data_IF_113472168007
#
_entry.id   IF_113472168007
#
_cell.length_a   1.000
_cell.length_b   1.000
_cell.length_c   1.000
_cell.angle_alpha   90.00
_cell.angle_beta   90.00
_cell.angle_gamma   90.00
#
_symmetry.space_group_name_H-M   'P 1'
#
loop_
_entity.id
_entity.type
_entity.pdbx_description
1 polymer ?
#
# COMPACT_ATOMS: atom_id res chain seq x y z
N UNK A 1 19.25 -2.13 22.63
CA UNK A 1 18.99 -1.15 21.56
C UNK A 1 17.87 -1.82 21.41
N UNK A 2 16.70 -0.23 21.67
CA UNK A 2 15.01 -0.36 20.82
C UNK A 2 15.66 -0.34 19.50
N UNK A 3 14.98 -1.59 18.76
CA UNK A 3 15.55 -2.13 17.24
C UNK A 3 13.90 -0.95 16.86
N UNK A 4 13.89 0.43 16.62
CA UNK A 4 13.15 0.96 16.10
C UNK A 4 13.01 0.82 14.61
N UNK A 5 13.55 -0.04 13.96
CA UNK A 5 13.04 -0.01 12.71
C UNK A 5 12.04 -1.10 12.47
N UNK A 6 11.53 -2.48 13.06
CA UNK A 6 10.56 -2.99 13.01
C UNK A 6 9.03 -2.08 13.29
N UNK A 7 9.34 -0.89 13.49
CA UNK A 7 7.93 -0.48 14.12
C UNK A 7 7.87 0.40 12.56
N UNK A 8 9.03 0.79 12.32
CA UNK A 8 8.72 2.20 11.30
C UNK A 8 8.28 1.60 9.91
N UNK A 9 8.88 0.29 9.52
CA UNK A 9 8.77 -0.40 9.02
C UNK A 9 7.38 -1.58 8.39
N UNK A 10 7.07 -1.57 9.51
CA UNK A 10 5.85 -2.59 9.71
C UNK A 10 4.41 -1.45 9.64
N UNK A 11 4.59 -0.36 9.86
CA UNK A 11 3.69 0.91 10.57
C UNK A 11 2.54 0.91 9.36
N UNK A 12 2.84 0.94 7.75
CA UNK A 12 2.49 1.21 6.81
C UNK A 12 1.07 -0.40 6.03
N UNK A 13 2.30 -1.51 6.96
CA UNK A 13 0.85 -2.87 6.89
C UNK A 13 -0.22 -2.87 7.45
N UNK A 14 0.14 -2.32 8.43
CA UNK A 14 -1.32 -2.01 9.70
C UNK A 14 -2.43 -1.07 8.75
N UNK A 15 -1.59 0.22 8.37
CA UNK A 15 -2.71 1.25 7.84
C UNK A 15 -3.31 0.46 6.54
N UNK A 16 -2.80 -0.25 5.98
CA UNK A 16 -3.23 -0.97 4.29
C UNK A 16 -3.81 -2.04 4.95
N UNK A 17 -3.66 -2.73 5.71
CA UNK A 17 -5.02 -3.79 6.32
C UNK A 17 -5.98 -2.88 6.58
N UNK A 18 -6.19 -2.62 7.42
CA UNK A 18 -6.98 -1.75 7.91
C UNK A 18 -8.04 -1.14 6.68
N UNK A 19 -7.47 -0.01 5.72
CA UNK A 19 -7.99 0.55 4.48
C UNK A 19 -8.76 -0.83 3.98
N UNK A 20 -7.81 -2.14 3.48
CA UNK A 20 -8.33 -3.05 2.46
C UNK A 20 -9.53 -3.62 3.41
N UNK A 21 -9.69 -3.71 4.22
CA UNK A 21 -10.80 -4.47 5.33
C UNK A 21 -11.72 -3.61 5.03
N UNK A 22 -12.27 -2.47 5.24
CA UNK A 22 -12.91 -1.31 4.75
C UNK A 22 -13.69 -1.32 3.36
N UNK A 23 -12.20 -1.67 2.67
CA UNK A 23 -12.79 -1.74 1.05
C UNK A 23 -13.27 -2.84 0.71
N UNK A 24 -12.92 -3.95 1.52
CA UNK A 24 -13.53 -5.31 0.72
C UNK A 24 -14.75 -5.60 2.00
N UNK A 25 -14.73 -5.20 2.61
CA UNK A 25 -16.01 -5.70 4.29
C UNK A 25 -17.39 -5.02 3.89
N UNK A 26 -17.28 -3.59 3.15
CA UNK A 26 -18.14 -2.63 2.40
C UNK A 26 -19.80 -2.93 3.24
N UNK A 27 -19.71 -3.24 4.50
CA UNK A 27 -20.73 -2.86 5.09
C UNK A 27 -21.95 -2.04 5.20
N UNK A 28 -22.85 -2.18 4.32
CA UNK A 28 -23.79 -1.40 4.09
C UNK A 28 -24.51 -0.14 4.75
N UNK A 29 -24.38 -0.40 5.81
CA UNK A 29 -25.11 0.91 7.05
C UNK A 29 -23.45 2.03 6.83
N UNK A 30 -22.78 1.58 6.44
CA UNK A 30 -21.00 2.43 6.39
C UNK A 30 -20.73 3.04 4.88
N UNK A 31 -21.33 2.39 4.08
CA UNK A 31 -20.81 3.28 2.63
C UNK A 31 -21.81 4.33 2.25
N UNK A 32 -22.81 5.10 3.34
CA UNK A 32 -23.54 5.87 3.19
C UNK A 32 -22.92 7.27 3.22
N UNK A 33 -21.26 7.19 4.63
CA UNK A 33 -21.10 8.31 5.23
C UNK A 33 -19.43 8.25 4.95
N UNK A 34 -20.01 10.43 4.27
CA UNK A 34 -18.50 10.66 3.62
C UNK A 34 -16.98 10.64 4.62
N UNK A 35 -17.90 10.37 5.89
CA UNK A 35 -16.84 10.16 7.28
C UNK A 35 -15.87 8.67 6.67
N UNK A 36 -16.43 7.51 6.71
CA UNK A 36 -15.67 6.33 6.23
C UNK A 36 -15.02 6.76 5.24
N UNK A 37 -15.24 7.21 4.34
CA UNK A 37 -14.49 7.82 3.19
C UNK A 37 -13.16 8.67 3.78
N UNK A 38 -13.65 9.31 4.60
CA UNK A 38 -12.56 10.48 5.30
C UNK A 38 -11.51 9.55 5.80
N UNK A 39 -11.45 8.36 6.40
CA UNK A 39 -10.90 7.45 7.43
C UNK A 39 -10.16 6.83 6.46
N UNK A 40 -10.86 5.70 5.41
CA UNK A 40 -9.69 5.18 4.45
C UNK A 40 -8.88 6.45 3.82
N UNK A 41 -9.44 7.48 3.33
CA UNK A 41 -8.67 7.98 2.62
C UNK A 41 -7.09 8.76 3.60
N UNK A 42 -7.14 8.80 5.18
CA UNK A 42 -6.29 8.92 6.07
C UNK A 42 -5.36 7.75 6.07
N UNK A 43 -6.21 6.74 6.44
CA UNK A 43 -4.87 5.76 6.41
C UNK A 43 -4.37 5.35 5.34
N UNK A 44 -4.79 5.12 4.11
CA UNK A 44 -4.36 4.60 3.12
C UNK A 44 -3.06 5.90 2.72
N UNK A 45 -2.95 6.95 2.56
CA UNK A 45 -2.38 8.46 2.71
C UNK A 45 -1.59 8.12 3.36
N UNK A 46 -1.18 8.13 5.15
CA UNK A 46 -0.34 8.20 5.38
C UNK A 46 0.19 6.93 5.87
N UNK A 47 -0.28 5.68 5.31
CA UNK A 47 0.18 4.63 4.51
C UNK A 47 1.36 4.43 3.76
N UNK A 48 0.47 5.24 2.34
CA UNK A 48 1.88 5.25 1.67
C UNK A 48 2.57 6.21 1.73
N UNK A 49 2.26 7.30 2.48
CA UNK A 49 3.68 7.96 2.73
C UNK A 49 4.93 7.07 3.71
N UNK A 50 4.31 6.48 4.34
CA UNK A 50 5.37 5.60 5.41
C UNK A 50 5.82 4.47 4.33
N UNK A 51 5.32 3.54 3.87
CA UNK A 51 5.42 3.02 3.02
C UNK A 51 6.46 3.34 1.61
N UNK A 52 6.90 4.28 1.56
CA UNK A 52 7.89 5.04 0.97
C UNK A 52 9.15 4.72 1.67
N UNK A 53 8.99 5.60 3.20
CA UNK A 53 10.01 5.99 3.70
C UNK A 53 10.44 4.51 4.10
N UNK A 54 9.58 3.89 4.30
CA UNK A 54 10.15 1.88 4.35
C UNK A 54 10.66 1.33 3.48
N UNK A 55 10.16 1.34 2.36
CA UNK A 55 10.88 1.31 0.90
C UNK A 55 12.27 1.33 1.22
N UNK A 56 12.54 2.54 0.77
CA UNK A 56 13.83 3.12 0.88
C UNK A 56 14.87 3.00 1.74
N UNK A 57 14.47 3.29 2.83
CA UNK A 57 15.13 2.79 4.52
C UNK A 57 15.48 0.56 3.73
N UNK A 58 14.76 0.04 2.88
CA UNK A 58 14.63 -0.93 3.47
C UNK A 58 15.86 -1.57 1.82
N UNK A 59 15.72 -0.97 0.75
CA UNK A 59 16.61 -0.94 -0.16
C UNK A 59 18.34 -0.62 0.59
N UNK A 60 17.89 0.54 1.02
CA UNK A 60 19.68 0.83 1.35
C UNK A 60 20.00 -0.32 2.41
N UNK A 61 19.79 -1.07 2.95
CA UNK A 61 20.17 -2.04 3.98
C UNK A 61 20.06 -3.12 3.13
N UNK A 62 19.44 -3.38 2.25
CA UNK A 62 19.20 -4.97 1.63
C UNK A 62 20.49 -4.87 0.69
N UNK A 63 21.19 -3.65 -0.11
CA UNK A 63 22.32 -3.56 -0.81
C UNK A 63 23.72 -4.30 -0.64
N UNK A 64 23.62 -4.25 1.22
CA UNK A 64 24.59 -4.82 2.25
C UNK A 64 24.52 -6.48 1.87
N UNK A 65 23.66 -6.53 1.62
CA UNK A 65 22.83 -8.05 2.18
C UNK A 65 22.65 -9.10 0.64
N UNK A 66 22.63 -8.89 -0.29
CA UNK A 66 22.40 -9.17 -1.62
C UNK A 66 23.08 -10.44 -1.52
N UNK A 67 24.39 -10.17 -1.98
CA UNK A 67 25.20 -11.75 -2.23
C UNK A 67 25.32 -12.47 -1.17
N UNK A 68 24.28 -12.82 -0.36
CA UNK A 68 24.40 -13.74 1.11
C UNK A 68 23.48 -15.16 0.77
N UNK A 69 23.36 -15.55 1.51
CA UNK A 69 22.37 -17.27 1.44
C UNK A 69 21.22 -16.45 1.56
N UNK A 70 21.13 -15.74 1.88
CA UNK A 70 19.33 -15.02 2.09
C UNK A 70 19.15 -14.02 0.53
N UNK A 71 19.83 -13.66 -0.13
CA UNK A 71 19.68 -12.87 -1.25
C UNK A 71 18.32 -13.06 -1.86
N UNK A 72 18.03 -13.98 -2.27
CA UNK A 72 16.74 -14.63 -3.15
C UNK A 72 15.47 -14.13 -1.98
N UNK A 73 15.45 -14.54 -0.95
CA UNK A 73 14.65 -14.45 0.27
C UNK A 73 14.00 -12.94 0.18
N UNK A 74 15.52 -11.89 0.23
CA UNK A 74 15.61 -10.54 0.44
C UNK A 74 14.89 -9.66 -0.86
N UNK A 75 15.42 -10.25 -1.85
CA UNK A 75 14.18 -10.12 -3.91
C UNK A 75 13.18 -10.12 -3.46
N UNK A 76 12.76 -11.26 -3.17
CA UNK A 76 11.47 -11.16 -2.94
C UNK A 76 10.71 -10.61 -2.01
N UNK A 77 10.95 -10.51 -0.94
CA UNK A 77 9.96 -9.51 -0.18
C UNK A 77 10.41 -8.21 -0.84
N UNK A 78 11.41 -7.54 -1.55
CA UNK A 78 11.29 -6.22 -1.75
C UNK A 78 10.71 -6.29 -3.20
N UNK A 79 10.75 -6.88 -3.67
CA UNK A 79 9.60 -7.05 -5.08
C UNK A 79 8.19 -7.02 -4.42
N UNK A 80 7.80 -7.63 -3.49
CA UNK A 80 6.39 -7.45 -2.83
C UNK A 80 6.18 -6.03 -2.02
N UNK A 81 6.79 -5.41 -1.21
CA UNK A 81 6.94 -4.53 -0.40
C UNK A 81 6.91 -3.26 -1.64
N UNK A 82 7.32 -3.45 -2.79
CA UNK A 82 7.60 -2.10 -3.64
C UNK A 82 6.00 -2.69 -4.36
N UNK A 83 5.53 -3.91 -4.76
CA UNK A 83 4.61 -3.88 -5.23
C UNK A 83 3.22 -3.58 -4.47
N UNK A 84 3.02 -3.93 -3.34
CA UNK A 84 2.20 -3.16 -2.19
C UNK A 84 2.21 -2.25 -1.83
N UNK A 85 3.53 -1.08 -2.02
CA UNK A 85 3.47 0.58 -1.66
C UNK A 85 2.91 0.72 -3.55
N UNK A 86 3.67 0.54 -4.59
CA UNK A 86 2.98 1.04 -5.45
C UNK A 86 1.22 0.66 -5.95
N UNK A 87 0.98 -0.10 -5.31
CA UNK A 87 -0.64 -0.31 -5.63
C UNK A 87 -1.67 0.46 -4.19
N UNK A 88 -1.08 0.50 -3.23
CA UNK A 88 -1.77 1.43 -2.36
C UNK A 88 -1.34 2.74 -2.67
N UNK A 89 -0.13 3.11 -3.49
CA UNK A 89 -0.05 4.58 -3.72
C UNK A 89 -1.15 4.84 -4.98
N UNK A 90 -0.81 4.42 -5.50
CA UNK A 90 -1.96 4.50 -6.83
C UNK A 90 -3.69 4.78 -6.39
N UNK A 91 -3.58 3.76 -5.73
CA UNK A 91 -5.35 3.94 -4.78
C UNK A 91 -5.39 5.37 -4.17
N UNK A 92 -3.95 5.89 -3.06
CA UNK A 92 -4.21 7.33 -2.19
C UNK A 92 -4.21 8.48 -3.15
N UNK A 93 -3.71 8.44 -4.82
CA UNK A 93 -3.58 8.83 -4.91
C UNK A 93 -5.19 9.62 -6.20
N UNK A 94 -5.80 8.39 -6.02
CA UNK A 94 -7.51 8.40 -6.28
C UNK A 94 -8.30 9.18 -5.56
N UNK A 95 -8.09 8.57 -4.18
CA UNK A 95 -8.31 9.45 -2.79
C UNK A 95 -8.34 10.79 -2.87
N UNK A 96 -6.93 11.34 -3.00
CA UNK A 96 -6.22 12.39 -2.47
C UNK A 96 -7.41 13.42 -3.63
N UNK A 97 -7.10 12.74 -5.16
CA UNK A 97 -7.97 13.32 -6.09
C UNK A 97 -9.51 13.73 -5.60
N UNK A 98 -10.08 12.86 -5.06
CA UNK A 98 -11.46 13.00 -4.40
C UNK A 98 -11.63 14.13 -2.98
N UNK A 99 -10.52 14.08 -2.52
CA UNK A 99 -10.42 14.77 -1.21
C UNK A 99 -10.43 16.25 -1.90
N UNK A 100 -9.26 16.57 -2.75
CA UNK A 100 -9.06 17.83 -3.45
C UNK A 100 -10.57 17.98 -4.06
N UNK A 101 -11.11 17.31 -5.29
CA UNK A 101 -12.59 17.47 -5.92
C UNK A 101 -13.39 18.08 -4.51
N UNK A 102 -13.57 17.84 -3.62
CA UNK A 102 -14.63 17.86 -2.45
C UNK A 102 -14.31 19.02 -1.76
N UNK A 103 -13.03 19.78 -1.93
CA UNK A 103 -12.88 20.98 -1.35
C UNK A 103 -12.96 22.03 -2.57
N UNK A 104 -14.39 22.87 -2.67
CA UNK A 104 -14.72 23.67 -3.59
C UNK A 104 -13.46 24.96 -3.94
N UNK A 105 -12.34 24.96 -3.37
CA UNK A 105 -11.58 26.22 -3.91
C UNK A 105 -10.66 25.24 -4.93
N UNK A 106 -10.63 24.29 -5.29
CA UNK A 106 -9.54 24.04 -6.06
C UNK A 106 -10.09 23.92 -8.10
N UNK A 107 -11.10 23.72 -7.42
CA UNK A 107 -12.00 24.15 -8.68
C UNK A 107 -12.14 25.46 -9.56
N UNK A 108 -11.84 25.79 -8.59
CA UNK A 108 -11.91 27.82 -8.67
C UNK A 108 -10.93 28.23 -9.57
N UNK A 109 -9.57 27.84 -8.83
CA UNK A 109 -7.98 28.06 -9.29
C UNK A 109 -7.60 27.24 -10.55
N UNK A 110 -8.10 26.47 -11.14
CA UNK A 110 -7.88 25.86 -12.39
C UNK A 110 -8.29 26.27 -13.65
N UNK A 111 -8.99 27.86 -13.14
CA UNK A 111 -10.13 28.18 -14.84
C UNK A 111 -9.21 28.54 -15.60
N UNK A 112 -7.59 28.28 -15.85
CA UNK A 112 -7.10 28.57 -17.65
C UNK A 112 -6.04 27.72 -17.97
N UNK A 113 -5.49 27.42 -18.73
CA UNK A 113 -4.36 26.42 -19.35
C UNK A 113 -4.07 25.03 -18.73
N UNK A 114 -2.60 25.09 -18.62
CA UNK A 114 -2.10 23.34 -19.00
C UNK A 114 -2.67 23.01 -17.81
N UNK A 115 -2.64 23.42 -16.40
CA UNK A 115 -3.24 23.35 -15.14
C UNK A 115 -4.66 22.40 -15.32
N UNK A 116 -5.45 23.22 -16.39
CA UNK A 116 -6.97 22.35 -16.59
C UNK A 116 -6.80 21.07 -17.32
N UNK A 117 -6.07 20.98 -18.48
CA UNK A 117 -5.99 19.80 -18.79
C UNK A 117 -5.53 18.89 -17.99
N UNK A 118 -4.49 18.82 -17.03
CA UNK A 118 -3.72 18.09 -16.19
C UNK A 118 -5.28 17.39 -15.54
N UNK A 119 -5.88 18.26 -15.01
CA UNK A 119 -6.90 18.10 -14.11
C UNK A 119 -7.85 17.38 -14.45
N UNK A 120 -8.37 17.58 -15.60
CA UNK A 120 -9.17 17.16 -16.33
C UNK A 120 -8.89 15.17 -16.71
N UNK A 121 -7.44 15.29 -17.03
CA UNK A 121 -6.92 13.98 -17.14
C UNK A 121 -6.85 13.53 -15.98
N UNK A 122 -7.06 13.63 -14.29
CA UNK A 122 -6.99 12.97 -12.89
C UNK A 122 -8.08 12.91 -12.89
N UNK A 123 -9.19 13.37 -12.93
CA UNK A 123 -10.48 13.22 -12.84
C UNK A 123 -10.70 11.89 -13.81
N UNK A 124 -10.54 12.02 -15.03
CA UNK A 124 -10.56 10.40 -16.07
C UNK A 124 -10.04 9.68 -15.25
N UNK A 125 -9.35 9.65 -14.87
CA UNK A 125 -8.22 8.59 -14.07
C UNK A 125 -9.24 7.92 -12.63
N UNK A 126 -9.35 9.03 -12.30
CA UNK A 126 -10.26 8.50 -10.94
C UNK A 126 -11.87 8.04 -11.39
N UNK A 127 -11.63 8.83 -12.26
CA UNK A 127 -13.36 8.08 -12.94
C UNK A 127 -13.22 6.35 -13.19
N UNK A 128 -11.93 6.19 -13.71
CA UNK A 128 -11.65 4.58 -14.02
C UNK A 128 -11.92 3.82 -12.98
N UNK A 129 -10.90 4.46 -12.24
CA UNK A 129 -10.41 4.01 -10.82
C UNK A 129 -11.35 3.97 -9.60
N UNK A 130 -12.18 5.02 -9.59
CA UNK A 130 -13.22 4.75 -8.48
C UNK A 130 -14.03 3.91 -8.66
N UNK A 131 -14.40 3.16 -9.45
CA UNK A 131 -15.46 2.22 -9.75
C UNK A 131 -15.12 0.92 -8.93
N UNK A 132 -16.39 0.94 -7.97
CA UNK A 132 -16.47 -0.01 -7.30
C UNK A 132 -15.88 -1.29 -6.85
N UNK A 133 -15.90 -2.05 -7.96
CA UNK A 133 -15.43 -3.52 -8.26
C UNK A 133 -13.82 -2.97 -8.59
N UNK A 134 -13.48 -2.04 -9.06
CA UNK A 134 -11.67 -2.05 -9.21
C UNK A 134 -11.01 -1.49 -7.81
N UNK A 135 -11.06 -0.52 -7.13
CA UNK A 135 -11.17 0.01 -5.85
C UNK A 135 -11.11 -1.42 -4.90
N UNK A 136 -11.98 -2.61 -4.91
CA UNK A 136 -12.14 -3.34 -4.34
C UNK A 136 -10.82 -4.70 -4.59
N UNK A 137 -10.93 -5.00 -6.32
CA UNK A 137 -10.13 -5.68 -6.64
C UNK A 137 -8.36 -5.23 -6.55
N UNK A 138 -8.03 -4.05 -6.34
CA UNK A 138 -6.86 -3.67 -5.68
C UNK A 138 -6.44 -3.56 -4.22
N UNK A 139 -7.90 -3.44 -3.66
CA UNK A 139 -7.27 -3.64 -2.31
C UNK A 139 -7.24 -5.03 -1.83
N UNK A 140 -8.22 -6.06 -2.61
CA UNK A 140 -7.97 -7.43 -2.46
C UNK A 140 -6.38 -7.94 -2.89
N UNK A 141 -6.15 -7.34 -4.09
CA UNK A 141 -4.50 -7.59 -4.95
C UNK A 141 -3.26 -7.14 -3.76
N UNK A 142 -3.39 -5.75 -3.34
CA UNK A 142 -2.27 -5.03 -2.26
C UNK A 142 -2.61 -5.64 -1.29
N UNK A 143 -3.68 -6.47 -0.34
CA UNK A 143 -4.15 -7.46 0.91
C UNK A 143 -2.94 -8.29 0.47
N UNK A 144 -2.95 -8.76 -0.53
CA UNK A 144 -2.21 -10.04 -0.84
C UNK A 144 -0.90 -9.97 -1.01
N UNK A 145 -0.53 -8.81 -1.67
CA UNK A 145 1.18 -8.63 -1.51
C UNK A 145 1.60 -7.95 -0.14
N UNK A 146 1.19 -7.53 0.90
CA UNK A 146 1.19 -7.43 2.10
C UNK A 146 1.64 -8.04 2.90
N UNK A 147 0.57 -8.81 3.03
CA UNK A 147 0.51 -10.69 2.97
C UNK A 147 2.15 -11.29 2.99
N UNK A 148 1.89 -11.30 1.56
CA UNK A 148 3.24 -12.04 1.27
C UNK A 148 4.36 -11.27 1.76
N UNK A 149 4.70 -10.12 2.02
CA UNK A 149 5.47 -8.94 2.51
C UNK A 149 5.79 -8.78 3.56
N UNK A 150 4.63 -9.32 4.92
CA UNK A 150 4.92 -9.21 5.91
C UNK A 150 5.36 -10.70 6.02
N UNK A 151 4.85 -12.33 5.62
CA UNK A 151 5.62 -13.28 5.62
C UNK A 151 6.74 -13.45 5.76
N UNK A 152 7.49 -12.92 4.64
CA UNK A 152 9.09 -13.00 4.04
C UNK A 152 9.44 -12.42 5.05
N UNK A 153 8.92 -10.91 5.38
CA UNK A 153 10.03 -10.57 6.66
C UNK A 153 9.93 -11.25 7.80
N UNK A 154 8.79 -11.93 8.23
CA UNK A 154 9.03 -12.81 9.04
C UNK A 154 9.88 -13.82 8.79
N UNK A 155 10.27 -14.51 7.92
CA UNK A 155 11.43 -15.81 7.67
C UNK A 155 12.42 -14.61 7.78
N UNK A 156 12.83 -13.57 7.16
CA UNK A 156 13.91 -12.88 7.38
C UNK A 156 14.61 -12.82 8.46
N UNK A 157 13.51 -12.25 9.67
CA UNK A 157 13.92 -12.26 10.70
C UNK A 157 13.98 -13.75 11.83
N UNK A 158 13.33 -14.36 12.15
CA UNK A 158 12.82 -15.33 12.70
C UNK A 158 13.05 -16.95 12.49
N UNK A 159 13.27 -16.89 11.26
CA UNK A 159 13.61 -17.80 10.07
C UNK A 159 12.25 -18.20 9.31
N UNK A 160 12.28 -20.09 8.20
CA UNK A 160 11.02 -20.09 7.57
C UNK A 160 9.98 -20.56 8.27
N UNK A 161 10.35 -21.67 9.42
CA UNK A 161 9.46 -22.34 10.33
C UNK A 161 8.96 -21.69 11.60
N UNK A 162 8.62 -20.15 11.65
CA UNK A 162 8.69 -19.55 12.94
C UNK A 162 6.72 -19.83 13.20
N UNK A 163 6.16 -20.10 11.32
CA UNK A 163 4.51 -20.34 11.69
C UNK A 163 4.56 -21.05 10.27
N UNK A 164 2.89 -21.95 10.28
CA UNK A 164 2.87 -22.36 8.63
C UNK A 164 2.59 -21.32 7.87
N UNK A 165 1.98 -19.88 8.22
CA UNK A 165 1.70 -19.14 7.03
C UNK A 165 2.92 -18.62 6.54
N UNK A 166 4.25 -18.27 7.25
CA UNK A 166 5.35 -17.77 6.75
C UNK A 166 5.92 -19.09 6.06
N UNK A 167 5.95 -20.31 6.75
CA UNK A 167 6.89 -21.73 5.86
C UNK A 167 5.65 -21.67 4.62
N UNK A 168 4.67 -21.12 4.42
CA UNK A 168 3.45 -21.63 3.00
C UNK A 168 4.31 -20.98 1.81
N UNK A 169 4.29 -19.64 2.10
CA UNK A 169 4.77 -18.09 1.29
C UNK A 169 6.69 -18.38 0.64
N UNK A 170 7.25 -18.92 1.64
CA UNK A 170 8.57 -19.18 1.96
C UNK A 170 8.71 -20.06 1.17
N UNK A 171 7.96 -21.25 0.78
CA UNK A 171 8.35 -22.69 0.15
C UNK A 171 7.16 -21.95 -1.37
N UNK A 172 6.86 -21.36 -1.71
CA UNK A 172 5.89 -21.09 -3.11
C UNK A 172 6.93 -20.16 -3.51
N UNK A 173 7.46 -18.69 -2.87
CA UNK A 173 8.27 -18.09 -3.47
C UNK A 173 9.76 -17.77 -3.72
N UNK A 174 10.48 -18.22 -2.68
CA UNK A 174 11.62 -18.51 -2.17
C UNK A 174 12.44 -20.01 -2.45
N UNK A 175 11.68 -20.60 -2.27
CA UNK A 175 11.85 -22.07 -2.21
C UNK A 175 12.68 -23.04 -1.28
N UNK A 176 12.34 -24.23 -0.77
CA UNK A 176 12.76 -25.23 0.02
C UNK A 176 11.96 -26.46 -1.27
#
# INVERSE_FOLDING_TARGET
>A
MINIHPIFVHFPIALFTIYALFEIIRIKRFETTDTITYIKSAFLIIGSISSMLAVQTGELVGETMEDGPLGRLLETHAFFAVGSSYIFGALAIVYLIWLIEKTQSFTKYTSSGVGQSIWNLLLKIKAIFWKKGILILLAIVGLFFITVTGSLGGALVYGPDVDPVVKFFYTIFVGV
#
